data_IF_241361504022
#
_entry.id   IF_241361504022
#
_cell.length_a   1.000
_cell.length_b   1.000
_cell.length_c   1.000
_cell.angle_alpha   90.00
_cell.angle_beta   90.00
_cell.angle_gamma   90.00
#
_symmetry.space_group_name_H-M   'P 1'
#
loop_
_entity.id
_entity.type
_entity.pdbx_description
1 polymer ?
#
# COMPACT_ATOMS: atom_id res chain seq x y z
N UNK A 1 9.69 26.47 -22.50
CA UNK A 1 8.36 25.88 -21.91
C UNK A 1 8.35 25.76 -20.58
N UNK A 2 7.42 26.24 -20.17
CA UNK A 2 6.88 26.99 -18.95
C UNK A 2 6.27 25.46 -17.86
N UNK A 3 7.42 24.60 -17.41
CA UNK A 3 6.83 23.78 -16.42
C UNK A 3 5.95 24.09 -15.16
N UNK A 4 4.05 24.11 -15.47
CA UNK A 4 3.44 24.38 -14.25
C UNK A 4 4.16 24.14 -13.09
N UNK A 5 4.62 24.93 -12.13
CA UNK A 5 4.97 24.34 -10.63
C UNK A 5 3.81 24.10 -10.04
N UNK A 6 2.35 23.52 -10.55
CA UNK A 6 1.53 23.28 -9.41
C UNK A 6 1.27 22.70 -8.46
N UNK A 7 1.06 22.56 -7.10
CA UNK A 7 1.40 21.88 -6.44
C UNK A 7 0.69 20.67 -6.80
N UNK A 8 1.33 19.34 -6.37
CA UNK A 8 0.87 18.09 -6.75
C UNK A 8 -0.30 17.95 -5.68
N UNK A 9 -1.65 17.38 -6.33
CA UNK A 9 -3.19 17.58 -5.65
C UNK A 9 -3.40 16.03 -5.51
N UNK A 10 -4.17 15.64 -4.22
CA UNK A 10 -4.65 14.11 -4.17
C UNK A 10 -5.12 13.84 -5.14
N UNK A 11 -6.05 13.98 -5.98
CA UNK A 11 -6.68 13.38 -7.60
C UNK A 11 -5.29 12.74 -8.26
N UNK A 12 -4.42 13.87 -8.74
CA UNK A 12 -3.03 13.86 -9.40
C UNK A 12 -2.59 12.91 -9.21
N UNK A 13 -2.39 12.40 -7.62
CA UNK A 13 -1.58 11.68 -7.13
C UNK A 13 -2.35 10.53 -7.14
N UNK A 14 -3.54 10.82 -6.63
CA UNK A 14 -4.02 9.43 -6.67
C UNK A 14 -4.57 8.52 -7.95
N UNK A 15 -4.20 9.29 -9.07
CA UNK A 15 -4.46 8.93 -10.19
C UNK A 15 -2.58 8.09 -10.93
N UNK A 16 -2.01 9.31 -10.80
CA UNK A 16 -0.61 8.45 -11.10
C UNK A 16 -0.30 6.67 -10.34
N UNK A 17 -0.47 6.68 -9.21
CA UNK A 17 -0.29 6.02 -8.01
C UNK A 17 -0.81 4.69 -8.40
N UNK A 18 -2.36 4.77 -8.58
CA UNK A 18 -3.67 4.23 -9.31
C UNK A 18 -3.19 3.46 -10.41
N UNK A 19 -2.67 4.22 -11.16
CA UNK A 19 -1.62 3.51 -13.00
C UNK A 19 -0.60 3.06 -12.65
N UNK A 20 0.68 3.00 -11.61
CA UNK A 20 1.45 2.10 -11.42
C UNK A 20 0.79 0.94 -10.44
N UNK A 21 -0.01 1.21 -9.54
CA UNK A 21 -0.72 -0.33 -9.07
C UNK A 21 -1.45 -0.99 -10.32
N UNK A 22 -1.97 -0.60 -10.93
CA UNK A 22 -2.61 -1.22 -11.85
C UNK A 22 -1.92 -1.78 -13.16
N UNK A 23 -0.89 -1.17 -13.72
CA UNK A 23 0.46 -1.34 -14.36
C UNK A 23 1.68 -1.49 -14.02
N UNK A 24 1.96 -2.22 -12.88
CA UNK A 24 3.40 -2.45 -12.45
C UNK A 24 4.29 -2.68 -13.36
N UNK A 25 5.28 -1.41 -13.07
CA UNK A 25 6.17 -1.53 -14.60
C UNK A 25 7.29 -2.68 -13.94
N UNK A 26 7.06 -3.66 -15.12
CA UNK A 26 7.79 -4.88 -14.77
C UNK A 26 8.52 -5.28 -16.14
N UNK A 27 9.84 -5.41 -16.19
CA UNK A 27 10.48 -5.84 -16.99
C UNK A 27 10.20 -7.67 -17.29
N UNK A 28 10.83 -8.40 -18.10
CA UNK A 28 10.28 -9.98 -17.86
C UNK A 28 10.22 -10.67 -16.90
N UNK A 29 8.93 -11.30 -16.34
CA UNK A 29 8.85 -11.99 -15.08
C UNK A 29 7.17 -12.65 -15.22
N UNK A 30 6.95 -13.23 -13.68
CA UNK A 30 5.95 -13.62 -13.57
C UNK A 30 5.27 -12.36 -12.63
N UNK A 31 3.66 -12.26 -12.38
CA UNK A 31 3.16 -11.23 -12.20
C UNK A 31 3.25 -11.08 -10.53
N UNK A 32 4.02 -10.28 -10.08
CA UNK A 32 4.09 -10.04 -8.55
C UNK A 32 2.68 -10.82 -7.69
N UNK A 33 2.90 -11.10 -6.57
CA UNK A 33 2.15 -11.93 -5.78
C UNK A 33 1.10 -11.00 -5.33
N UNK A 34 1.77 -9.70 -4.39
CA UNK A 34 0.70 -8.79 -4.01
C UNK A 34 -0.57 -7.83 -5.39
N UNK A 35 0.34 -8.31 -6.79
CA UNK A 35 -0.76 -7.65 -7.50
C UNK A 35 -2.03 -8.65 -7.88
N UNK A 36 -1.53 -10.10 -7.71
CA UNK A 36 -2.51 -10.97 -7.37
C UNK A 36 -3.71 -11.09 -6.81
N UNK A 37 -3.01 -10.70 -5.65
CA UNK A 37 -3.88 -10.73 -4.41
C UNK A 37 -4.80 -9.68 -4.68
N UNK A 38 -4.67 -8.34 -5.07
CA UNK A 38 -5.54 -7.24 -5.70
C UNK A 38 -6.58 -7.63 -7.01
N UNK A 39 -6.07 -8.50 -7.48
CA UNK A 39 -7.02 -8.73 -8.50
C UNK A 39 -7.31 -10.11 -8.20
N UNK A 40 -8.24 -9.96 -6.44
CA UNK A 40 -8.81 -11.31 -5.81
C UNK A 40 -8.27 -12.71 -6.14
N UNK A 41 -7.36 -13.03 -6.47
CA UNK A 41 -6.45 -13.96 -6.79
C UNK A 41 -6.04 -14.50 -5.45
N UNK A 42 -6.70 -15.69 -5.09
CA UNK A 42 -6.03 -16.50 -4.07
C UNK A 42 -4.62 -17.38 -3.71
N UNK A 43 -3.76 -17.43 -3.33
CA UNK A 43 -2.63 -18.64 -3.33
C UNK A 43 -3.17 -20.17 -3.21
N UNK A 44 -4.56 -20.70 -3.20
CA UNK A 44 -4.93 -21.83 -3.48
C UNK A 44 -5.78 -21.94 -5.38
N UNK A 45 -5.93 -20.38 -5.59
CA UNK A 45 -6.50 -20.59 -6.98
C UNK A 45 -5.50 -21.00 -7.67
N UNK A 46 -5.84 -21.82 -8.74
CA UNK A 46 -5.47 -22.44 -10.04
C UNK A 46 -4.83 -20.94 -10.88
N UNK A 47 -5.36 -20.11 -10.73
CA UNK A 47 -4.52 -18.84 -11.45
C UNK A 47 -3.30 -18.43 -10.77
N UNK A 48 -3.32 -18.96 -9.81
CA UNK A 48 -2.04 -18.33 -8.47
C UNK A 48 -0.72 -18.18 -9.78
N UNK A 49 -0.26 -19.83 -9.77
CA UNK A 49 1.14 -20.24 -10.53
C UNK A 49 0.74 -19.50 -12.19
N UNK A 50 0.17 -19.18 -12.64
CA UNK A 50 0.00 -18.94 -13.89
C UNK A 50 0.45 -18.02 -14.37
N UNK A 51 1.08 -17.99 -15.35
CA UNK A 51 1.37 -16.49 -16.43
C UNK A 51 1.08 -15.88 -17.14
N UNK A 52 0.09 -14.65 -16.72
CA UNK A 52 -0.64 -13.58 -17.37
C UNK A 52 0.74 -13.86 -18.50
N UNK A 53 -0.37 -13.83 -19.98
CA UNK A 53 -0.13 -13.32 -21.10
C UNK A 53 -0.33 -11.80 -21.24
N UNK A 54 0.56 -11.17 -22.25
CA UNK A 54 0.40 -10.00 -23.04
C UNK A 54 -0.30 -9.63 -23.02
N UNK A 55 -1.33 -10.69 -23.64
CA UNK A 55 -2.61 -9.67 -24.40
C UNK A 55 -3.49 -9.76 -22.97
N UNK A 56 -3.44 -10.59 -21.78
CA UNK A 56 -4.93 -10.27 -21.11
C UNK A 56 -4.14 -9.36 -19.89
N UNK A 57 -2.72 -9.17 -19.56
CA UNK A 57 -2.33 -7.66 -18.96
C UNK A 57 -2.78 -6.43 -19.71
N UNK A 58 -2.48 -6.11 -21.07
CA UNK A 58 -2.79 -5.24 -21.61
C UNK A 58 -4.34 -4.99 -21.86
N UNK A 59 -5.32 -6.10 -21.65
CA UNK A 59 -6.83 -5.71 -21.92
C UNK A 59 -7.24 -5.78 -19.58
N UNK A 60 -6.37 -5.41 -18.92
CA UNK A 60 -6.66 -5.72 -17.88
C UNK A 60 -7.98 -6.54 -17.24
N UNK A 61 -7.44 -8.25 -17.56
CA UNK A 61 -8.21 -8.86 -17.27
C UNK A 61 -9.32 -9.05 -16.57
N UNK A 62 -7.41 -9.25 -15.45
CA UNK A 62 -7.85 -9.60 -13.96
C UNK A 62 -8.28 -8.56 -13.40
N UNK A 63 -8.10 -7.50 -13.33
CA UNK A 63 -8.74 -6.50 -12.87
C UNK A 63 -10.31 -6.22 -13.13
N UNK A 64 -11.08 -6.75 -14.30
CA UNK A 64 -12.40 -6.67 -14.36
C UNK A 64 -12.76 -8.15 -13.25
N UNK A 65 -12.03 -8.40 -12.77
CA UNK A 65 -12.66 -9.95 -12.07
C UNK A 65 -13.44 -9.24 -10.93
N UNK A 66 -14.70 -9.95 -10.62
CA UNK A 66 -15.26 -10.41 -8.81
C UNK A 66 -14.26 -10.16 -7.97
N UNK A 67 -14.36 -9.41 -7.23
CA UNK A 67 -13.44 -9.35 -6.02
C UNK A 67 -12.04 -8.76 -6.18
N UNK A 68 -12.08 -8.34 -7.53
CA UNK A 68 -10.55 -7.40 -7.73
C UNK A 68 -10.57 -6.27 -6.71
N UNK A 69 -9.67 -5.60 -6.31
CA UNK A 69 -9.55 -4.06 -5.50
C UNK A 69 -9.29 -3.39 -6.62
N UNK A 70 -10.03 -2.14 -6.57
CA UNK A 70 -9.75 -0.79 -7.71
C UNK A 70 -8.74 -0.42 -7.19
N UNK A 71 -7.66 -0.01 -8.46
CA UNK A 71 -6.31 0.35 -7.94
C UNK A 71 -6.15 1.58 -7.74
N UNK A 72 -7.48 2.59 -7.69
CA UNK A 72 -7.32 4.16 -7.45
C UNK A 72 -8.09 4.12 -6.03
N UNK A 73 -8.65 3.01 -5.81
CA UNK A 73 -9.19 3.53 -4.58
C UNK A 73 -8.05 2.83 -3.63
N UNK A 74 -7.39 1.77 -3.97
CA UNK A 74 -6.06 1.22 -2.85
C UNK A 74 -4.91 2.12 -2.70
N UNK A 75 -4.86 3.17 -4.08
CA UNK A 75 -4.43 4.48 -4.43
C UNK A 75 -4.50 5.31 -2.58
N UNK A 76 -5.48 5.57 -2.71
CA UNK A 76 -6.03 6.64 -2.38
C UNK A 76 -5.89 6.11 -0.23
N UNK A 77 -6.17 5.04 -0.49
CA UNK A 77 -5.86 4.40 0.97
C UNK A 77 -4.06 4.69 1.23
N UNK A 78 -3.60 4.23 0.68
CA UNK A 78 -2.41 4.65 0.60
C UNK A 78 -1.48 5.45 0.93
N UNK A 79 -2.30 6.52 0.14
CA UNK A 79 -1.68 8.07 0.12
C UNK A 79 -1.95 8.31 1.26
N UNK A 80 -3.23 7.98 1.82
CA UNK A 80 -3.67 8.30 3.23
C UNK A 80 -2.73 8.15 4.56
N UNK A 81 -1.70 7.58 4.42
CA UNK A 81 -0.70 6.76 5.38
C UNK A 81 0.74 7.86 5.17
N UNK A 82 0.74 8.44 6.58
CA UNK A 82 2.50 8.93 7.14
C UNK A 82 3.70 7.98 7.01
N UNK A 83 4.39 7.66 5.69
CA UNK A 83 4.85 6.37 5.84
C UNK A 83 6.57 7.76 5.81
N UNK A 84 6.58 8.68 5.66
CA UNK A 84 7.97 9.64 5.90
C UNK A 84 8.95 8.90 7.56
N UNK A 85 10.19 8.64 7.03
CA UNK A 85 10.86 8.70 8.18
C UNK A 85 10.41 6.57 9.17
N UNK A 86 9.94 6.03 8.69
CA UNK A 86 9.16 4.77 8.91
C UNK A 86 10.15 3.88 8.35
N UNK A 87 10.27 2.71 9.06
CA UNK A 87 11.04 1.45 9.06
C UNK A 87 10.29 0.98 7.42
N UNK A 88 10.69 0.55 6.23
CA UNK A 88 10.41 -0.44 5.45
C UNK A 88 9.28 -1.01 6.18
N UNK A 89 9.94 -2.23 6.42
CA UNK A 89 9.74 -3.37 7.15
C UNK A 89 8.19 -2.66 7.86
N UNK A 90 7.92 -1.98 8.66
CA UNK A 90 6.54 -1.57 8.94
C UNK A 90 5.68 -0.92 7.84
N UNK A 91 6.45 -0.36 7.50
CA UNK A 91 5.30 0.34 5.84
C UNK A 91 5.02 -0.52 5.43
N UNK A 92 5.25 -1.65 5.02
CA UNK A 92 4.36 -2.87 4.49
C UNK A 92 3.37 -3.21 4.66
N UNK A 93 3.83 -3.28 6.18
CA UNK A 93 2.46 -4.24 7.35
C UNK A 93 1.13 -2.38 7.28
N UNK A 94 1.88 -1.57 7.32
CA UNK A 94 0.86 -0.25 7.36
C UNK A 94 -0.12 -0.55 5.80
N UNK A 95 0.54 -0.49 4.97
CA UNK A 95 0.22 -0.52 3.59
C UNK A 95 -0.41 -1.64 3.86
N UNK A 96 -0.53 -3.31 3.89
CA UNK A 96 -1.31 -4.18 3.63
C UNK A 96 -2.31 -4.23 4.70
N UNK A 97 -2.44 -3.47 5.99
CA UNK A 97 -3.80 -3.47 6.68
C UNK A 97 -4.32 -2.70 6.36
N UNK A 98 -4.26 -1.09 6.07
CA UNK A 98 -5.19 -0.17 5.35
C UNK A 98 -6.39 -0.58 4.16
N UNK A 99 -5.46 -1.71 3.19
CA UNK A 99 -6.68 -2.03 2.46
C UNK A 99 -7.17 -2.95 2.62
N UNK A 100 -6.45 -4.33 3.23
CA UNK A 100 -7.16 -5.60 3.85
C UNK A 100 -8.21 -5.35 4.79
N UNK A 101 -8.18 -4.10 5.92
CA UNK A 101 -9.18 -3.79 6.50
C UNK A 101 -9.88 -2.96 5.82
N UNK A 102 -10.66 -2.16 4.65
CA UNK A 102 -11.15 -1.95 3.73
C UNK A 102 -12.41 -2.61 2.76
N UNK A 103 -11.24 -3.31 2.72
CA UNK A 103 -11.84 -4.58 1.67
C UNK A 103 -12.13 -6.14 2.49
N UNK A 104 -12.52 -5.76 3.88
CA UNK A 104 -12.83 -6.71 4.64
C UNK A 104 -11.85 -7.96 4.46
N UNK A 105 -10.78 -8.27 3.98
CA UNK A 105 -9.53 -9.51 3.41
C UNK A 105 -9.17 -9.66 4.96
N UNK A 106 -9.04 -11.09 4.82
CA UNK A 106 -7.99 -12.18 6.02
C UNK A 106 -7.23 -12.63 5.62
N UNK A 107 -5.89 -12.03 5.43
CA UNK A 107 -5.00 -13.45 4.80
C UNK A 107 -3.95 -13.08 5.96
N UNK A 108 -3.13 -14.29 5.70
CA UNK A 108 -2.18 -14.76 6.50
C UNK A 108 -0.87 -13.99 6.16
N UNK A 109 0.00 -13.35 7.65
CA UNK A 109 1.31 -12.51 7.56
C UNK A 109 1.78 -12.82 6.13
N UNK A 110 1.96 -13.98 5.82
CA UNK A 110 2.72 -13.95 4.35
C UNK A 110 2.18 -13.13 3.13
N UNK A 111 0.76 -13.25 3.06
CA UNK A 111 -0.24 -12.49 2.56
C UNK A 111 0.21 -11.25 2.55
N UNK A 112 -0.05 -10.70 3.77
CA UNK A 112 0.12 -8.94 4.17
C UNK A 112 1.51 -8.44 3.56
N UNK A 113 2.63 -9.61 4.02
CA UNK A 113 4.15 -9.16 3.09
C UNK A 113 3.70 -8.92 1.74
N UNK A 114 3.61 -10.22 1.05
CA UNK A 114 3.14 -9.78 -0.72
C UNK A 114 2.66 -8.38 -0.99
N UNK A 115 1.33 -8.30 -0.44
CA UNK A 115 1.10 -7.06 -0.70
C UNK A 115 1.49 -6.29 -0.33
N UNK A 116 1.89 -5.96 0.81
CA UNK A 116 2.55 -4.64 1.16
C UNK A 116 4.08 -4.12 0.74
N UNK A 117 4.73 -5.54 0.43
CA UNK A 117 5.73 -4.94 -0.49
C UNK A 117 5.64 -4.88 -1.67
N UNK A 118 4.53 -4.77 -2.11
CA UNK A 118 3.90 -4.93 -3.42
C UNK A 118 3.87 -3.10 -3.34
N UNK A 119 2.86 -2.58 -2.52
CA UNK A 119 2.43 -1.53 -2.49
C UNK A 119 3.48 -0.50 -2.42
N UNK A 120 4.47 -0.97 -1.38
CA UNK A 120 5.53 -0.12 -1.12
C UNK A 120 6.79 -0.02 -2.23
N UNK A 121 6.20 -0.69 -2.74
CA UNK A 121 7.15 -0.96 -4.56
C UNK A 121 6.42 0.19 -5.54
N UNK A 122 5.18 0.26 -5.17
CA UNK A 122 4.66 1.21 -5.99
C UNK A 122 4.90 2.33 -6.14
N UNK A 123 4.69 3.01 -4.29
CA UNK A 123 5.21 4.19 -4.06
C UNK A 123 6.60 4.46 -4.52
N UNK A 124 7.24 3.78 -4.10
CA UNK A 124 8.85 3.70 -4.98
C UNK A 124 9.12 4.20 -6.73
N UNK A 125 7.87 3.22 -7.39
CA UNK A 125 8.05 3.16 -8.70
C UNK A 125 7.74 4.58 -9.35
N UNK A 126 6.48 5.10 -8.56
CA UNK A 126 5.50 6.56 -9.30
C UNK A 126 6.87 7.53 -8.48
N UNK A 127 7.66 6.82 -7.60
CA UNK A 127 8.47 8.17 -7.11
C UNK A 127 8.28 9.45 -6.06
N UNK A 128 7.36 8.79 -5.51
CA UNK A 128 6.72 9.41 -4.13
C UNK A 128 7.47 9.38 -2.95
N UNK A 129 8.29 7.80 -2.87
CA UNK A 129 9.13 7.90 -1.91
C UNK A 129 10.69 7.35 -2.27
N UNK A 130 11.63 7.18 -1.59
CA UNK A 130 13.12 6.79 -1.78
C UNK A 130 13.34 5.65 -0.50
N UNK A 131 13.80 5.09 -0.78
CA UNK A 131 14.62 4.48 0.12
C UNK A 131 16.14 4.64 0.67
N UNK A 132 16.09 4.65 2.13
CA UNK A 132 17.95 5.45 2.40
C UNK A 132 18.15 3.97 3.54
N UNK A 133 19.23 3.49 3.75
CA UNK A 133 20.02 2.41 4.38
C UNK A 133 20.69 3.32 5.92
N UNK A 134 19.71 2.97 7.00
CA UNK A 134 20.17 3.54 8.29
C UNK A 134 21.12 2.97 9.05
N UNK A 135 22.61 3.02 8.65
CA UNK A 135 24.14 1.95 9.77
C UNK A 135 23.82 1.91 10.79
N UNK A 136 23.33 1.99 11.79
CA UNK A 136 23.62 2.60 13.21
C UNK A 136 22.16 1.78 13.82
N UNK A 137 21.06 1.18 12.94
CA UNK A 137 20.20 0.51 13.32
C UNK A 137 19.74 -0.56 12.17
N UNK A 138 20.86 -0.43 11.25
CA UNK A 138 21.35 -1.77 10.28
C UNK A 138 19.82 -1.63 9.44
N UNK A 139 18.80 -0.88 8.94
CA UNK A 139 17.54 -1.07 8.65
C UNK A 139 17.72 -0.24 7.47
N UNK A 140 16.19 -0.26 6.40
CA UNK A 140 16.22 0.11 5.74
C UNK A 140 14.19 1.50 6.17
N UNK A 141 14.84 2.55 5.47
CA UNK A 141 13.89 3.41 5.79
C UNK A 141 13.07 4.04 4.55
N UNK A 142 12.12 4.69 4.52
CA UNK A 142 11.25 5.99 3.75
C UNK A 142 11.25 6.43 3.74
N UNK A 143 11.71 7.63 3.10
CA UNK A 143 11.94 8.80 3.14
C UNK A 143 11.13 9.57 1.70
N UNK A 144 9.90 10.84 1.88
CA UNK A 144 9.27 11.08 1.26
C UNK A 144 10.11 12.05 0.12
N UNK A 145 9.97 11.99 -1.00
CA UNK A 145 10.01 13.04 -2.44
C UNK A 145 9.43 14.04 -2.70
N UNK A 146 8.06 13.89 -2.55
CA UNK A 146 6.92 14.53 -2.80
C UNK A 146 6.35 15.13 -1.33
N UNK A 147 6.62 16.61 -0.99
CA UNK A 147 6.33 17.00 0.04
C UNK A 147 4.75 17.24 0.91
N UNK A 148 3.93 17.49 -0.60
CA UNK A 148 2.49 17.72 -0.78
C UNK A 148 1.91 16.70 -0.57
N UNK A 149 2.42 15.50 -0.43
CA UNK A 149 1.92 14.04 0.26
C UNK A 149 1.59 14.06 1.70
N UNK A 150 2.38 14.94 2.41
CA UNK A 150 2.50 15.22 3.95
C UNK A 150 1.18 15.81 4.35
N UNK A 151 0.10 16.13 3.61
CA UNK A 151 -0.47 16.91 3.59
C UNK A 151 -1.59 15.99 3.75
N UNK A 152 -2.30 14.25 2.84
CA UNK A 152 -2.66 13.43 2.25
C UNK A 152 -3.47 12.94 3.83
N UNK A 153 -2.34 12.59 4.88
CA UNK A 153 -2.68 11.84 5.89
C UNK A 153 -3.48 11.14 6.84
N UNK A 154 -4.41 11.41 6.32
CA UNK A 154 -5.66 11.23 7.05
C UNK A 154 -6.47 10.30 7.60
N UNK A 155 -5.18 8.96 7.12
CA UNK A 155 -5.77 7.34 7.18
C UNK A 155 -4.50 7.02 7.92
N UNK A 156 -3.47 7.57 8.56
CA UNK A 156 -2.62 7.39 9.73
C UNK A 156 -3.16 7.24 10.60
N UNK A 157 -3.22 5.70 11.32
CA UNK A 157 -3.86 5.43 12.37
C UNK A 157 -2.90 6.26 13.51
N UNK A 158 -1.95 6.58 13.91
CA UNK A 158 -1.21 7.34 14.85
C UNK A 158 -0.97 8.87 14.78
N UNK A 159 -1.68 9.39 13.80
CA UNK A 159 -1.77 10.87 13.47
C UNK A 159 -2.97 12.01 13.73
N UNK A 160 -3.79 10.99 14.25
CA UNK A 160 -5.38 11.93 14.28
C UNK A 160 -5.10 12.64 14.80
N UNK A 161 -5.81 13.93 14.77
CA UNK A 161 -5.70 14.88 15.43
C UNK A 161 -7.21 14.98 16.30
N UNK A 162 -7.72 13.69 16.11
CA UNK A 162 -8.75 13.32 17.30
C UNK A 162 -8.75 12.64 18.15
N UNK A 163 -8.77 12.46 18.92
CA UNK A 163 -8.49 11.95 20.41
C UNK A 163 -8.80 10.20 19.96
N UNK A 164 -8.45 9.18 20.08
CA UNK A 164 -9.23 7.78 20.34
C UNK A 164 -9.73 8.15 21.15
N UNK A 165 -11.14 7.45 20.28
CA UNK A 165 -12.11 7.11 21.46
C UNK A 165 -11.90 6.29 22.81
N UNK A 166 -12.14 6.04 23.49
CA UNK A 166 -11.83 5.77 25.19
C UNK A 166 -12.35 4.29 25.00
N UNK A 167 -11.38 3.24 25.29
CA UNK A 167 -11.07 2.08 24.89
C UNK A 167 -12.28 1.60 25.84
N UNK A 168 -13.48 0.88 25.16
CA UNK A 168 -14.25 0.04 26.09
C UNK A 168 -14.22 -1.63 26.16
N UNK A 169 -13.04 -2.04 24.87
CA UNK A 169 -12.84 -3.58 25.40
C UNK A 169 -11.11 -3.37 24.46
N UNK A 170 -10.76 -4.88 24.91
CA UNK A 170 -9.34 -5.20 24.09
C UNK A 170 -9.09 -4.67 22.69
N UNK A 171 -10.24 -4.28 22.28
CA UNK A 171 -10.64 -4.02 20.65
C UNK A 171 -11.19 -2.43 20.50
N UNK A 172 -10.98 -1.69 19.93
CA UNK A 172 -11.13 -0.73 19.66
C UNK A 172 -12.48 -0.39 18.15
N UNK A 173 -13.24 0.28 17.77
CA UNK A 173 -14.53 0.32 16.82
C UNK A 173 -13.07 0.28 15.33
N UNK A 174 -12.13 0.52 15.43
CA UNK A 174 -11.62 0.34 13.91
C UNK A 174 -10.68 -1.07 13.98
N UNK A 175 -11.14 -1.31 15.15
CA UNK A 175 -10.64 -3.03 15.26
C UNK A 175 -9.20 -3.54 15.34
N UNK A 176 -8.42 -1.89 15.85
CA UNK A 176 -7.13 -2.32 16.82
C UNK A 176 -7.23 -2.68 18.23
N UNK A 177 -5.92 -3.39 18.51
CA UNK A 177 -5.38 -4.10 19.88
C UNK A 177 -4.95 -3.78 20.78
N UNK A 178 -5.42 -3.80 22.28
CA UNK A 178 -4.95 -3.01 23.24
C UNK A 178 -3.47 -3.93 23.41
N UNK A 179 -2.67 -3.82 22.87
CA UNK A 179 -1.22 -4.54 23.11
C UNK A 179 -0.48 -4.24 24.33
N UNK A 180 -0.61 -5.13 24.98
CA UNK A 180 -0.19 -5.26 26.73
C UNK A 180 1.47 -5.04 26.40
N UNK A 181 2.24 -3.86 27.15
CA UNK A 181 2.73 -2.80 27.30
C UNK A 181 4.10 -4.25 27.76
N UNK A 182 4.90 -4.67 26.91
CA UNK A 182 6.38 -5.49 27.02
C UNK A 182 6.59 -4.78 28.08
N UNK A 183 7.19 -5.75 29.63
CA UNK A 183 7.96 -4.80 30.81
C UNK A 183 9.41 -4.79 29.88
N UNK A 184 10.02 -3.56 30.63
CA UNK A 184 11.70 -3.48 30.09
C UNK A 184 12.26 -4.51 30.89
#
# INVERSE_FOLDING_TARGET
MQDSDAPLTREQAVQELGEITRRFPRGVGQTPAGEKLLQGIRRNDAEWDQKQTKTQRKKFEFWNRKGAANPFDVADLILGLQLDNKKVAASVFDCAEVVTRAHHWRLPIEGDLLLGNYLVSALLKVGYYSMFYNRSEKAMYLHIRKRELLQFSENDPYTSAEPFPPWTSHRDVGGRELVKASKP
#
